data_IF_613085277593
#
_entry.id   IF_613085277593
#
_cell.length_a   1.000
_cell.length_b   1.000
_cell.length_c   1.000
_cell.angle_alpha   90.00
_cell.angle_beta   90.00
_cell.angle_gamma   90.00
#
_symmetry.space_group_name_H-M   'P 1'
#
loop_
_entity.id
_entity.type
_entity.pdbx_description
1 polymer ?
#
# COMPACT_ATOMS: atom_id res chain seq x y z
N UNK A 1 3.84 0.74 21.92
CA UNK A 1 2.45 0.11 21.45
C UNK A 1 2.30 0.22 20.04
N UNK A 2 2.39 -1.21 19.27
CA UNK A 2 2.75 -1.72 17.85
C UNK A 2 1.48 -1.15 16.99
N UNK A 3 1.46 -0.46 15.85
CA UNK A 3 1.09 -0.04 15.05
C UNK A 3 0.40 -1.25 13.96
N UNK A 4 -0.94 -1.24 14.02
CA UNK A 4 -1.52 -2.47 12.83
C UNK A 4 -0.62 -1.21 11.31
N UNK A 5 -0.54 -2.38 10.75
CA UNK A 5 -0.57 -2.12 8.74
C UNK A 5 -1.41 -2.30 8.17
N UNK A 6 -1.96 -1.60 6.81
CA UNK A 6 -2.80 -1.76 6.10
C UNK A 6 -1.59 -1.73 4.63
N UNK A 7 -1.96 -2.77 3.98
CA UNK A 7 -1.11 -2.62 2.88
C UNK A 7 -1.85 -3.03 1.60
N UNK A 8 -2.07 -1.80 0.80
CA UNK A 8 -2.68 -1.90 -0.75
C UNK A 8 -2.04 -1.68 -2.04
N UNK A 9 -2.16 -2.95 -2.40
CA UNK A 9 -1.22 -2.76 -4.04
C UNK A 9 -1.81 -2.50 -4.98
N UNK A 10 -1.36 -1.82 -5.90
CA UNK A 10 -2.46 -1.44 -7.02
C UNK A 10 -1.29 -1.30 -8.11
N UNK A 11 -1.90 -0.54 -9.95
CA UNK A 11 -1.11 -0.89 -10.86
C UNK A 11 -0.70 0.56 -10.89
N UNK A 12 0.12 0.59 -11.29
CA UNK A 12 1.16 2.01 -11.17
C UNK A 12 1.65 2.99 -10.00
N UNK A 13 2.69 3.75 -10.21
CA UNK A 13 3.39 4.38 -9.25
C UNK A 13 2.03 5.73 -8.90
N UNK A 14 1.39 6.49 -10.20
CA UNK A 14 0.62 7.83 -9.97
C UNK A 14 -0.09 7.37 -9.00
N UNK A 15 -0.97 6.00 -9.24
CA UNK A 15 -1.90 5.54 -8.76
C UNK A 15 -1.54 5.68 -7.44
N UNK A 16 -0.51 4.93 -7.34
CA UNK A 16 0.07 4.95 -5.89
C UNK A 16 -0.06 6.16 -5.14
N UNK A 17 0.13 7.08 -5.51
CA UNK A 17 0.32 8.23 -4.52
C UNK A 17 -0.79 9.03 -4.41
N UNK A 18 -2.15 8.69 -5.23
CA UNK A 18 -3.24 8.84 -5.26
C UNK A 18 -3.74 8.48 -4.05
N UNK A 19 -4.13 6.84 -4.62
CA UNK A 19 -5.07 5.99 -3.26
C UNK A 19 -3.83 6.54 -1.68
N UNK A 20 -2.82 6.27 -1.78
CA UNK A 20 -1.90 7.00 -0.61
C UNK A 20 -2.38 8.14 -0.16
N UNK A 21 -2.49 9.25 -0.99
CA UNK A 21 -3.01 10.27 -0.01
C UNK A 21 -4.68 10.14 0.13
N UNK A 22 -5.38 9.50 -0.59
CA UNK A 22 -6.84 9.50 -0.33
C UNK A 22 -7.17 8.39 1.23
N UNK A 23 -6.15 7.83 1.21
CA UNK A 23 -6.12 6.99 2.29
C UNK A 23 -5.85 8.07 4.02
N UNK A 24 -4.71 8.70 3.65
CA UNK A 24 -4.56 9.56 4.49
C UNK A 24 -5.22 10.60 5.15
N UNK A 25 -5.99 11.14 3.83
CA UNK A 25 -7.20 12.23 3.92
C UNK A 25 -8.29 11.80 4.63
N UNK A 26 -8.46 10.27 4.45
CA UNK A 26 -9.54 9.72 4.87
C UNK A 26 -9.14 9.01 6.50
N UNK A 27 -8.73 9.13 7.03
CA UNK A 27 -7.86 8.38 8.23
C UNK A 27 -7.27 8.86 8.91
N UNK A 28 -6.68 8.92 10.21
CA UNK A 28 -5.03 9.00 10.65
C UNK A 28 -4.40 7.74 10.73
N UNK A 29 -3.57 8.24 9.86
CA UNK A 29 -2.82 6.97 9.56
C UNK A 29 -1.41 7.70 9.11
N UNK A 30 0.03 7.14 8.93
CA UNK A 30 0.74 7.72 8.38
C UNK A 30 1.37 6.61 7.25
N UNK A 31 2.07 7.06 6.32
CA UNK A 31 2.69 5.90 5.06
C UNK A 31 3.66 5.70 5.52
N UNK A 32 4.32 4.63 5.53
CA UNK A 32 5.86 3.96 5.23
C UNK A 32 5.89 4.24 3.95
N UNK A 33 7.24 3.95 3.66
CA UNK A 33 7.98 3.98 2.06
C UNK A 33 7.12 3.27 1.56
N UNK A 34 6.85 3.30 -0.25
CA UNK A 34 6.81 2.65 -0.65
C UNK A 34 7.11 1.28 -1.75
N UNK A 35 6.40 0.15 -1.78
CA UNK A 35 7.86 -0.90 -2.34
C UNK A 35 6.97 -1.00 -3.94
N UNK A 36 7.25 -1.60 -5.01
CA UNK A 36 7.56 -1.75 -6.17
C UNK A 36 7.80 -3.30 -6.44
N UNK A 37 7.08 -4.03 -7.40
CA UNK A 37 7.21 -5.23 -7.88
C UNK A 37 6.97 -4.85 -9.47
N UNK A 38 7.62 -5.63 -9.82
CA UNK A 38 7.91 -6.02 -12.01
C UNK A 38 7.60 -7.54 -12.22
N UNK A 39 6.49 -8.19 -11.91
CA UNK A 39 6.29 -9.61 -12.18
C UNK A 39 6.84 -9.57 -13.65
N UNK A 40 7.06 -10.85 -13.71
CA UNK A 40 7.44 -11.51 -14.92
C UNK A 40 6.47 -11.29 -16.06
N UNK A 41 5.10 -11.59 -15.38
CA UNK A 41 3.94 -11.18 -16.99
C UNK A 41 3.72 -9.95 -16.55
N UNK A 42 4.83 -8.99 -16.70
CA UNK A 42 4.54 -7.49 -16.49
C UNK A 42 3.59 -7.10 -17.99
N UNK A 43 4.25 -7.17 -18.27
CA UNK A 43 3.51 -6.78 -20.17
C UNK A 43 2.16 -7.55 -20.19
N UNK A 44 1.57 -8.34 -19.21
CA UNK A 44 -0.01 -8.66 -19.83
C UNK A 44 -0.68 -7.98 -18.98
N UNK A 45 0.12 -7.12 -18.11
CA UNK A 45 -1.11 -6.78 -17.02
C UNK A 45 -1.11 -4.96 -17.40
N UNK A 46 -2.62 -4.26 -17.01
CA UNK A 46 -2.96 -2.97 -17.58
C UNK A 46 -1.73 -2.04 -17.05
N UNK A 47 -0.46 -2.05 -15.98
CA UNK A 47 0.34 -1.24 -16.30
C UNK A 47 1.18 -2.05 -15.26
N UNK A 48 2.71 -2.22 -16.46
CA UNK A 48 3.49 -3.30 -15.66
C UNK A 48 4.20 -2.86 -14.88
N UNK A 49 3.76 -2.34 -13.77
CA UNK A 49 4.16 -1.89 -12.25
C UNK A 49 3.29 -1.90 -10.77
N UNK A 50 3.73 -3.15 -10.13
CA UNK A 50 2.90 -3.29 -8.93
C UNK A 50 3.28 -2.18 -7.67
N UNK A 51 2.73 -1.68 -7.37
CA UNK A 51 3.26 -0.69 -6.20
C UNK A 51 2.57 -1.05 -4.55
N UNK A 52 3.31 -1.27 -3.50
CA UNK A 52 2.50 -1.48 -2.57
C UNK A 52 2.85 -0.41 -1.68
N UNK A 53 1.53 -0.04 -0.77
CA UNK A 53 1.11 0.83 -0.08
C UNK A 53 1.04 0.73 1.32
N UNK A 54 1.89 1.47 2.27
CA UNK A 54 1.22 1.00 3.48
C UNK A 54 1.20 1.74 4.54
N UNK A 55 -0.25 1.73 4.82
CA UNK A 55 -0.52 2.42 6.26
C UNK A 55 -0.41 2.03 7.22
N UNK A 56 0.36 3.51 8.29
CA UNK A 56 0.26 3.00 9.54
C UNK A 56 -0.55 3.09 10.50
N UNK A 57 -1.27 2.65 11.58
CA UNK A 57 -2.36 3.24 12.78
C UNK A 57 -2.85 1.88 13.18
N UNK A 58 -3.82 2.53 13.91
CA UNK A 58 -4.60 1.83 14.72
C UNK A 58 -5.68 0.81 13.62
N UNK A 59 -5.89 -0.45 13.67
CA UNK A 59 -6.39 -1.42 13.19
C UNK A 59 -7.81 -0.92 12.55
N UNK A 60 -8.62 0.33 13.35
CA UNK A 60 -9.62 1.04 12.77
C UNK A 60 -9.22 1.49 11.75
N UNK A 61 -8.23 2.55 11.48
CA UNK A 61 -7.72 3.53 10.96
C UNK A 61 -7.00 2.81 9.78
N UNK A 62 -6.44 2.20 10.12
CA UNK A 62 -5.86 1.67 8.86
C UNK A 62 -6.73 0.76 7.32
N UNK A 63 -7.86 0.39 8.18
CA UNK A 63 -8.96 -0.36 7.80
C UNK A 63 -9.53 0.94 6.81
N UNK A 64 -9.66 1.92 7.20
CA UNK A 64 -10.53 3.05 6.90
C UNK A 64 -9.61 3.54 5.47
N UNK A 65 -8.14 3.88 5.98
CA UNK A 65 -7.70 4.09 4.53
C UNK A 65 -7.59 3.21 3.74
N UNK A 66 -7.30 1.80 4.17
CA UNK A 66 -6.95 1.14 2.75
C UNK A 66 -8.05 1.21 1.91
N UNK A 67 -9.43 1.31 2.68
CA UNK A 67 -10.85 1.31 1.95
C UNK A 67 -10.92 2.46 0.60
N UNK A 68 -10.41 4.00 1.67
CA UNK A 68 -10.89 4.75 0.84
C UNK A 68 -9.62 4.65 -0.59
N UNK A 69 -8.24 4.14 0.12
CA UNK A 69 -7.79 3.80 -1.33
C UNK A 69 -7.54 3.19 -2.09
N UNK A 70 -8.41 2.20 -1.59
CA UNK A 70 -9.04 0.76 -3.05
C UNK A 70 -9.91 1.80 -4.12
N UNK A 71 -10.84 2.43 -3.46
CA UNK A 71 -11.62 3.14 -3.92
C UNK A 71 -11.25 3.98 -5.11
N UNK A 72 -10.57 5.10 -4.50
CA UNK A 72 -9.82 5.58 -5.45
C UNK A 72 -8.98 4.58 -6.65
N UNK A 73 -8.00 3.89 -6.06
CA UNK A 73 -7.31 3.34 -7.04
C UNK A 73 -8.17 2.19 -8.06
N UNK A 74 -9.40 1.90 -7.60
CA UNK A 74 -10.68 1.22 -8.77
C UNK A 74 -10.90 2.74 -9.88
N UNK A 75 -11.20 3.64 -9.60
CA UNK A 75 -11.67 4.12 -10.84
C UNK A 75 -9.96 4.62 -11.38
N UNK A 76 -9.22 4.57 -11.11
CA UNK A 76 -8.32 4.88 -11.97
C UNK A 76 -7.46 3.78 -12.74
N UNK A 77 -6.46 2.87 -12.08
CA UNK A 77 -5.97 1.28 -12.87
C UNK A 77 -6.27 0.03 -11.93
N UNK A 78 -6.77 -0.15 -10.83
CA UNK A 78 -7.55 -1.21 -10.45
C UNK A 78 -6.13 -1.63 -9.01
N UNK A 79 -6.84 -2.49 -8.20
CA UNK A 79 -6.56 -3.07 -7.28
C UNK A 79 -6.16 -4.16 -7.49
N UNK A 80 -4.80 -4.52 -6.74
CA UNK A 80 -4.15 -5.97 -6.77
C UNK A 80 -5.22 -6.74 -5.93
N UNK A 81 -4.36 -6.05 -4.51
CA UNK A 81 -4.78 -6.72 -3.34
C UNK A 81 -4.50 -5.97 -2.12
N UNK A 82 -5.20 -6.10 -0.87
CA UNK A 82 -5.19 -5.48 0.07
C UNK A 82 -5.28 -6.61 1.63
N UNK A 83 -4.32 -5.89 2.48
CA UNK A 83 -4.35 -6.86 3.56
C UNK A 83 -3.93 -5.85 5.19
N UNK A 84 -4.57 -6.56 5.80
CA UNK A 84 -4.36 -5.57 7.10
C UNK A 84 -4.17 -6.64 8.11
N UNK A 85 -2.72 -6.16 8.55
CA UNK A 85 -1.80 -7.21 9.74
C UNK A 85 -2.23 -6.28 10.92
N UNK A 86 -2.82 -7.06 12.24
CA UNK A 86 -3.44 -5.77 13.16
C UNK A 86 -2.11 -5.84 14.05
N UNK A 87 -1.22 -6.53 14.53
CA UNK A 87 0.15 -6.39 15.25
C UNK A 87 1.46 -7.40 14.53
N UNK A 88 2.05 -6.98 13.46
CA UNK A 88 2.74 -7.16 12.69
C UNK A 88 3.86 -7.83 13.67
N UNK A 89 4.85 -9.35 13.28
CA UNK A 89 5.90 -9.60 13.76
C UNK A 89 6.76 -9.11 13.42
N UNK A 90 8.30 -8.88 14.50
CA UNK A 90 9.09 -8.60 14.56
C UNK A 90 9.84 -8.29 13.19
N UNK A 91 10.25 -9.69 12.08
CA UNK A 91 10.81 -9.12 11.48
C UNK A 91 10.04 -8.43 9.85
N UNK A 92 8.44 -9.07 10.17
CA UNK A 92 7.75 -8.47 9.33
C UNK A 92 7.68 -6.58 9.42
N UNK A 93 7.90 -6.08 10.44
CA UNK A 93 8.38 -5.01 10.92
C UNK A 93 9.32 -4.55 10.42
N UNK A 94 10.38 -5.24 10.13
CA UNK A 94 11.83 -4.82 9.44
C UNK A 94 11.21 -4.49 8.39
N UNK A 95 10.92 -5.76 7.68
CA UNK A 95 10.73 -5.86 5.93
C UNK A 95 9.30 -4.66 5.61
N UNK A 96 8.70 -4.21 6.36
CA UNK A 96 7.91 -2.69 5.97
C UNK A 96 8.97 -1.98 5.67
N UNK A 97 9.81 -1.43 6.48
CA UNK A 97 10.63 -0.16 6.80
C UNK A 97 11.21 -0.05 5.30
N UNK A 98 11.46 -0.94 4.91
CA UNK A 98 12.55 -1.35 3.63
C UNK A 98 12.01 -1.05 2.49
N UNK A 99 12.14 0.08 1.03
CA UNK A 99 11.97 -0.01 0.03
C UNK A 99 12.53 -0.57 -1.37
N UNK A 100 12.06 -1.01 -2.07
CA UNK A 100 12.25 -1.63 -3.60
C UNK A 100 12.82 -0.89 -4.55
N UNK A 101 12.21 0.95 -3.85
CA UNK A 101 12.78 1.81 -4.63
C UNK A 101 13.44 2.30 -4.53
N UNK A 102 14.77 1.92 -3.07
CA UNK A 102 15.63 2.74 -2.75
C UNK A 102 17.12 1.77 -2.88
N UNK A 103 16.75 0.48 -3.74
CA UNK A 103 17.59 -0.39 -4.00
C UNK A 103 18.32 -0.36 -5.23
N UNK A 104 19.47 0.03 -5.50
CA UNK A 104 20.51 -0.13 -6.94
C UNK A 104 20.40 -1.08 -7.33
#
# INVERSE_FOLDING_TARGET
MAAAVGILEVFGLATAFVAGDAGCKAANVRLEVFDKNKPANADSLPVPLLVCIKFRGSVTEVTAAVEAGMEVANRMTGVVQLYVIPIPEEGTEKMLKISALDKD
#
